data_IF_524572631298
#
_entry.id   IF_524572631298
#
_cell.length_a   1.000
_cell.length_b   1.000
_cell.length_c   1.000
_cell.angle_alpha   90.00
_cell.angle_beta   90.00
_cell.angle_gamma   90.00
#
_symmetry.space_group_name_H-M   'P 1'
#
loop_
_entity.id
_entity.type
_entity.pdbx_description
1 polymer ?
#
# COMPACT_ATOMS: atom_id res chain seq x y z
N UNK A 1 49.04 -23.24 -31.31
CA UNK A 1 48.21 -24.02 -30.05
C UNK A 1 47.58 -25.10 -30.97
N UNK A 2 47.94 -26.42 -30.37
CA UNK A 2 47.38 -27.75 -31.53
C UNK A 2 45.98 -28.09 -30.99
N UNK A 3 45.08 -27.82 -31.90
CA UNK A 3 43.43 -28.31 -32.40
C UNK A 3 43.00 -28.89 -30.78
N UNK A 4 43.37 -30.07 -30.48
CA UNK A 4 43.31 -30.39 -29.36
C UNK A 4 43.48 -29.80 -27.77
N UNK A 5 44.60 -28.86 -27.76
CA UNK A 5 44.28 -28.11 -26.98
C UNK A 5 43.29 -26.89 -26.71
N UNK A 6 43.16 -26.31 -27.87
CA UNK A 6 41.93 -25.30 -28.17
C UNK A 6 40.89 -26.38 -27.65
N UNK A 7 40.25 -26.52 -28.38
CA UNK A 7 38.96 -27.90 -28.24
C UNK A 7 39.03 -28.06 -26.34
N UNK A 8 40.24 -28.57 -25.82
CA UNK A 8 40.00 -28.48 -24.32
C UNK A 8 39.92 -27.30 -23.36
N UNK A 9 40.32 -26.30 -24.05
CA UNK A 9 40.52 -24.98 -23.39
C UNK A 9 39.05 -24.65 -23.26
N UNK A 10 38.42 -24.54 -24.38
CA UNK A 10 37.12 -24.19 -24.92
C UNK A 10 35.61 -24.64 -23.47
N UNK A 11 36.21 -26.37 -24.06
CA UNK A 11 35.42 -26.90 -22.98
C UNK A 11 35.52 -26.88 -21.46
N UNK A 12 36.79 -26.10 -20.99
CA UNK A 12 37.09 -26.05 -19.75
C UNK A 12 35.86 -24.79 -19.50
N UNK A 13 36.37 -23.88 -20.43
CA UNK A 13 35.11 -22.32 -20.27
C UNK A 13 34.29 -22.59 -20.18
N UNK A 14 33.77 -23.38 -21.04
CA UNK A 14 32.17 -23.70 -20.85
C UNK A 14 31.31 -24.63 -20.11
N UNK A 15 32.27 -25.30 -19.08
CA UNK A 15 32.43 -26.32 -17.77
C UNK A 15 32.23 -25.06 -16.75
N UNK A 16 33.56 -24.12 -17.04
CA UNK A 16 33.19 -22.87 -15.68
C UNK A 16 32.01 -22.10 -15.42
N UNK A 17 31.89 -21.53 -16.76
CA UNK A 17 30.34 -20.53 -17.36
C UNK A 17 29.55 -21.53 -16.53
N UNK A 18 29.12 -22.46 -16.68
CA UNK A 18 28.15 -23.43 -16.33
C UNK A 18 27.76 -23.78 -14.89
N UNK A 19 29.17 -24.01 -14.30
CA UNK A 19 29.25 -24.03 -12.72
C UNK A 19 28.77 -22.77 -12.19
N UNK A 20 29.53 -21.40 -13.03
CA UNK A 20 29.18 -20.16 -12.09
C UNK A 20 28.19 -19.61 -12.26
N UNK A 21 26.93 -20.23 -13.12
CA UNK A 21 25.66 -19.94 -13.62
C UNK A 21 24.89 -20.94 -12.96
N UNK A 22 25.20 -22.01 -12.22
CA UNK A 22 24.60 -23.15 -11.75
C UNK A 22 24.60 -22.70 -10.11
N UNK A 23 25.83 -21.95 -9.72
CA UNK A 23 26.52 -21.54 -8.49
C UNK A 23 25.35 -20.17 -7.89
N UNK A 24 25.31 -19.48 -9.04
CA UNK A 24 24.76 -18.48 -9.13
C UNK A 24 23.23 -18.28 -8.92
N UNK A 25 22.49 -19.63 -9.19
CA UNK A 25 21.36 -20.13 -9.18
C UNK A 25 20.61 -20.58 -7.84
N UNK A 26 21.73 -21.57 -7.65
CA UNK A 26 21.47 -21.63 -6.37
C UNK A 26 21.67 -21.16 -4.95
N UNK A 27 22.42 -20.33 -5.11
CA UNK A 27 22.46 -19.02 -4.05
C UNK A 27 21.29 -18.00 -4.36
N UNK A 28 20.52 -17.67 -5.53
CA UNK A 28 19.04 -17.19 -5.49
C UNK A 28 18.29 -18.07 -4.88
N UNK A 29 18.34 -18.90 -5.11
CA UNK A 29 17.22 -20.00 -4.25
C UNK A 29 17.51 -20.47 -3.07
N UNK A 30 18.48 -20.20 -2.41
CA UNK A 30 18.72 -20.61 -1.19
C UNK A 30 18.17 -19.38 -0.29
N UNK A 31 18.88 -18.00 -0.78
CA UNK A 31 18.26 -16.94 0.33
C UNK A 31 17.36 -16.76 -0.52
N UNK A 32 16.54 -16.54 -1.80
CA UNK A 32 15.60 -15.97 -1.80
C UNK A 32 14.88 -14.95 -1.14
N UNK A 33 15.25 -13.85 -1.76
CA UNK A 33 15.33 -12.68 -1.18
C UNK A 33 13.84 -11.95 -1.34
N UNK A 34 13.24 -12.36 -2.00
CA UNK A 34 11.53 -12.15 -2.19
C UNK A 34 10.43 -13.40 -1.96
N UNK A 35 10.98 -14.38 -1.49
CA UNK A 35 9.95 -15.41 -1.45
C UNK A 35 9.30 -16.23 -2.12
N UNK A 36 10.08 -15.72 -3.35
CA UNK A 36 9.45 -16.90 -4.49
C UNK A 36 9.47 -18.12 -4.51
N UNK A 37 10.23 -19.05 -3.82
CA UNK A 37 10.39 -20.85 -4.00
C UNK A 37 10.12 -21.27 -2.61
N UNK A 38 10.21 -20.83 -1.27
CA UNK A 38 10.01 -21.25 -0.49
C UNK A 38 9.68 -20.03 0.84
N UNK A 39 9.16 -20.48 2.12
CA UNK A 39 9.46 -19.82 3.61
C UNK A 39 10.88 -19.11 3.83
N UNK A 40 11.03 -18.28 4.37
CA UNK A 40 12.40 -17.49 5.54
C UNK A 40 12.99 -18.75 5.68
N UNK A 41 14.29 -18.69 5.47
CA UNK A 41 15.04 -19.75 6.60
C UNK A 41 15.33 -18.88 7.78
N UNK A 42 15.12 -19.55 9.29
CA UNK A 42 15.39 -19.46 10.13
C UNK A 42 16.91 -18.89 10.62
N UNK A 43 17.87 -19.35 9.89
CA UNK A 43 19.49 -19.15 10.11
C UNK A 43 19.67 -18.40 9.05
N UNK A 44 18.65 -17.34 8.17
CA UNK A 44 19.23 -16.57 7.28
C UNK A 44 18.46 -15.34 7.73
N UNK A 45 19.16 -13.94 7.84
CA UNK A 45 18.56 -12.67 8.49
C UNK A 45 18.26 -12.28 6.80
N UNK A 46 16.75 -11.79 6.72
CA UNK A 46 16.16 -11.11 5.41
C UNK A 46 15.85 -9.71 5.56
N UNK A 47 16.13 -8.98 4.57
CA UNK A 47 16.27 -7.91 4.42
C UNK A 47 14.51 -7.64 3.83
N UNK A 48 13.52 -6.76 4.37
CA UNK A 48 11.90 -6.81 3.75
C UNK A 48 12.35 -5.70 3.08
N UNK A 49 11.73 -5.75 1.52
CA UNK A 49 12.03 -4.35 0.38
C UNK A 49 11.41 -4.56 -0.68
N UNK A 50 11.24 -3.68 -1.35
CA UNK A 50 10.27 -3.82 -2.78
C UNK A 50 9.72 -4.32 -2.87
N UNK A 51 8.38 -3.49 -2.18
CA UNK A 51 6.78 -4.14 -2.49
C UNK A 51 6.47 -4.92 -3.43
N UNK A 52 6.77 -4.01 -4.80
CA UNK A 52 6.26 -4.78 -5.90
C UNK A 52 7.11 -6.51 -6.46
N UNK A 53 8.02 -6.67 -5.67
CA UNK A 53 8.95 -7.98 -5.52
C UNK A 53 8.31 -8.96 -4.51
N UNK A 54 8.33 -8.41 -3.10
CA UNK A 54 8.22 -9.19 -2.05
C UNK A 54 6.47 -9.50 -2.54
N UNK A 55 5.71 -8.71 -1.98
CA UNK A 55 4.57 -8.71 -1.85
C UNK A 55 4.03 -10.50 -1.68
N UNK A 56 3.87 -10.68 -3.19
CA UNK A 56 3.62 -11.97 -3.84
C UNK A 56 3.91 -13.02 -2.75
N UNK A 57 5.51 -13.40 -2.60
CA UNK A 57 6.59 -14.28 -1.77
C UNK A 57 5.63 -14.33 -0.46
N UNK A 58 5.02 -12.70 -0.05
CA UNK A 58 4.62 -12.98 1.46
C UNK A 58 3.04 -13.85 1.70
N UNK A 59 2.51 -13.56 0.59
CA UNK A 59 1.25 -13.78 0.49
C UNK A 59 1.46 -16.01 0.02
N UNK A 60 2.42 -16.01 -0.84
CA UNK A 60 2.42 -17.73 -0.83
C UNK A 60 3.37 -18.23 0.40
N UNK A 61 4.16 -17.57 1.41
CA UNK A 61 4.57 -18.08 1.86
C UNK A 61 4.44 -17.86 3.50
N UNK A 62 3.95 -16.60 4.15
CA UNK A 62 3.53 -16.46 5.42
C UNK A 62 2.71 -17.00 5.69
N UNK A 63 2.37 -17.47 7.21
CA UNK A 63 1.40 -17.79 7.96
C UNK A 63 0.33 -17.04 8.51
N UNK A 64 -0.63 -16.40 8.19
CA UNK A 64 -1.15 -15.26 8.65
C UNK A 64 -2.97 -15.00 8.24
N UNK A 65 -3.70 -14.59 8.98
CA UNK A 65 -5.14 -14.39 9.01
C UNK A 65 -5.47 -13.21 8.86
N UNK A 66 -4.84 -12.08 9.00
CA UNK A 66 -4.92 -10.45 9.03
C UNK A 66 -4.18 -10.11 7.61
N UNK A 67 -4.00 -8.94 7.70
CA UNK A 67 -3.50 -7.94 6.28
C UNK A 67 -3.73 -6.48 6.11
N UNK A 68 -2.79 -5.98 6.47
CA UNK A 68 -2.64 -4.21 5.64
C UNK A 68 -2.51 -3.76 4.22
N UNK A 69 -3.37 -3.41 4.19
CA UNK A 69 -2.69 -3.24 2.34
C UNK A 69 -3.81 -1.58 2.41
N UNK A 70 -3.10 -0.94 0.92
CA UNK A 70 -2.90 0.57 1.20
C UNK A 70 -1.85 1.21 0.01
N UNK A 71 -1.98 2.41 -0.19
CA UNK A 71 -0.55 2.89 -0.65
C UNK A 71 0.41 3.50 0.38
N UNK A 72 1.20 4.72 0.36
CA UNK A 72 2.26 5.08 1.56
C UNK A 72 1.34 5.32 2.70
N UNK A 73 -0.17 5.69 2.61
CA UNK A 73 -0.82 6.03 3.93
C UNK A 73 -0.73 4.78 4.95
N UNK A 74 -0.77 3.78 4.18
CA UNK A 74 -0.50 2.47 5.18
C UNK A 74 0.70 1.70 5.41
N UNK A 75 1.72 2.51 4.65
CA UNK A 75 3.24 2.02 5.37
C UNK A 75 3.65 1.80 6.73
N UNK A 76 3.29 2.67 7.00
CA UNK A 76 3.44 3.14 8.83
C UNK A 76 2.65 2.25 9.43
N UNK A 77 1.90 1.54 9.00
CA UNK A 77 0.73 0.74 10.31
C UNK A 77 1.82 -0.20 10.83
N UNK A 78 1.67 -0.57 12.03
CA UNK A 78 1.92 -1.86 12.92
C UNK A 78 1.81 -2.76 12.60
N UNK A 79 1.93 -4.11 12.34
CA UNK A 79 1.14 -5.22 11.92
C UNK A 79 0.91 -5.63 13.79
N UNK A 80 1.69 -5.57 14.25
CA UNK A 80 2.16 -5.60 16.10
C UNK A 80 0.94 -5.11 16.43
N UNK A 81 0.38 -4.05 15.98
CA UNK A 81 -0.40 -3.51 16.99
C UNK A 81 -2.08 -3.71 16.42
N UNK A 82 -1.86 -4.12 14.77
CA UNK A 82 -3.12 -4.78 14.85
C UNK A 82 -3.31 -5.86 15.18
N UNK A 83 -2.34 -6.84 15.07
CA UNK A 83 -2.43 -8.03 16.15
C UNK A 83 -2.73 -8.55 17.82
N UNK A 84 -2.55 -7.54 18.03
CA UNK A 84 -2.78 -6.90 19.66
C UNK A 84 -4.49 -6.51 19.72
N UNK A 85 -4.94 -5.64 18.89
CA UNK A 85 -6.31 -5.00 18.84
C UNK A 85 -7.22 -6.25 18.24
N UNK A 86 -6.89 -6.97 16.99
CA UNK A 86 -8.08 -7.38 16.10
C UNK A 86 -7.70 -9.62 16.69
N UNK A 87 -6.68 -9.56 17.16
CA UNK A 87 -6.31 -11.05 17.52
C UNK A 87 -5.68 -11.82 16.23
N UNK A 88 -4.89 -11.41 15.65
CA UNK A 88 -4.41 -11.58 14.00
C UNK A 88 -3.37 -12.03 13.98
N UNK A 89 -2.98 -12.50 13.36
CA UNK A 89 -1.51 -12.40 13.04
C UNK A 89 -1.54 -12.27 11.40
N UNK A 90 -0.96 -10.94 11.76
CA UNK A 90 -0.88 -10.29 10.17
C UNK A 90 0.21 -9.92 9.47
N UNK A 91 0.21 -9.81 8.28
CA UNK A 91 1.01 -9.03 7.04
C UNK A 91 0.86 -7.92 6.91
N UNK A 92 2.12 -6.87 6.24
CA UNK A 92 1.52 -5.72 5.37
C UNK A 92 1.86 -6.20 4.21
N UNK A 93 1.03 -5.44 3.01
CA UNK A 93 1.21 -5.96 1.46
C UNK A 93 0.52 -4.28 1.34
N UNK A 94 1.77 -3.52 1.04
CA UNK A 94 1.37 -1.91 0.22
C UNK A 94 2.17 -1.64 -0.70
N UNK A 95 1.73 -0.88 -1.42
CA UNK A 95 1.78 -0.55 -2.18
C UNK A 95 2.03 1.51 -2.11
N UNK A 96 3.10 1.92 -2.31
CA UNK A 96 3.31 3.23 -2.32
C UNK A 96 2.97 3.79 -3.94
N UNK A 97 1.79 4.92 -3.35
CA UNK A 97 1.17 5.51 -4.70
C UNK A 97 0.85 5.01 -5.85
N UNK A 98 0.09 3.46 -5.54
CA UNK A 98 -0.70 2.39 -6.48
C UNK A 98 -2.20 3.20 -6.00
N UNK A 99 -2.68 2.76 -7.69
CA UNK A 99 -4.08 3.21 -8.09
C UNK A 99 -4.56 1.92 -7.13
N UNK A 100 -6.17 1.59 -7.40
CA UNK A 100 -6.85 1.31 -6.87
C UNK A 100 -7.44 -0.46 -7.45
N UNK A 101 -6.87 -0.57 -9.18
CA UNK A 101 -6.86 -1.82 -9.54
C UNK A 101 -5.22 -2.75 -8.77
N UNK A 102 -4.29 -2.01 -8.70
CA UNK A 102 -3.26 -2.18 -8.56
C UNK A 102 -3.10 -2.95 -6.76
N UNK A 103 -3.88 -2.22 -6.49
CA UNK A 103 -3.81 -3.01 -5.10
C UNK A 103 -5.10 -3.91 -4.72
N UNK A 104 -6.17 -3.67 -5.92
CA UNK A 104 -7.23 -5.01 -5.79
C UNK A 104 -6.49 -6.07 -6.29
N UNK A 105 -5.87 -6.07 -7.30
CA UNK A 105 -5.21 -7.17 -8.18
C UNK A 105 -3.72 -7.97 -6.67
N UNK A 106 -3.24 -7.33 -6.09
CA UNK A 106 -2.61 -7.46 -5.17
C UNK A 106 -3.34 -8.33 -3.97
N UNK A 107 -4.69 -7.78 -3.75
CA UNK A 107 -5.34 -7.83 -2.60
C UNK A 107 -5.65 -9.24 -2.81
N UNK A 108 -6.58 -9.64 -4.28
CA UNK A 108 -7.23 -10.69 -5.14
C UNK A 108 -6.35 -12.20 -5.05
N UNK A 109 -4.70 -11.75 -5.11
CA UNK A 109 -3.62 -12.97 -5.50
C UNK A 109 -3.97 -13.01 -3.65
N UNK A 110 -3.63 -12.21 -2.74
CA UNK A 110 -4.06 -12.46 -1.18
C UNK A 110 -4.46 -13.66 -1.08
N UNK A 111 -6.11 -13.48 -1.12
CA UNK A 111 -7.01 -13.95 -0.99
C UNK A 111 -7.09 -15.03 -1.21
N UNK A 112 -6.79 -15.15 -2.56
CA UNK A 112 -6.83 -16.56 -3.70
C UNK A 112 -6.12 -17.84 -2.52
N UNK A 113 -4.74 -17.48 -2.29
CA UNK A 113 -3.66 -17.98 -2.08
C UNK A 113 -3.91 -18.52 -0.48
N UNK A 114 -4.20 -17.55 0.11
CA UNK A 114 -4.64 -17.86 1.64
C UNK A 114 -6.30 -17.59 2.14
N UNK A 115 -6.67 -18.78 2.33
CA UNK A 115 -8.21 -19.20 2.77
C UNK A 115 -8.27 -18.78 3.98
N UNK A 116 -7.18 -18.58 4.58
CA UNK A 116 -7.35 -18.40 6.76
C UNK A 116 -7.67 -17.08 6.76
N UNK A 117 -7.23 -16.21 5.25
CA UNK A 117 -7.70 -14.41 5.51
C UNK A 117 -8.91 -14.61 6.22
N UNK A 118 -9.00 -13.65 7.04
CA UNK A 118 -10.39 -13.17 8.18
C UNK A 118 -10.60 -11.79 7.85
N UNK A 119 -9.16 -11.03 8.43
CA UNK A 119 -9.16 -9.41 8.59
C UNK A 119 -8.68 -8.74 7.04
N UNK A 120 -8.90 -7.94 6.98
CA UNK A 120 -8.42 -7.25 5.54
C UNK A 120 -8.96 -5.73 6.31
N UNK A 121 -7.70 -4.60 6.72
CA UNK A 121 -7.44 -3.34 7.08
C UNK A 121 -7.03 -2.69 5.57
N UNK A 122 -7.85 -2.12 5.08
CA UNK A 122 -7.89 -1.30 3.57
C UNK A 122 -7.84 0.46 3.93
N UNK A 123 -6.68 1.15 3.61
CA UNK A 123 -6.96 2.49 3.05
C UNK A 123 -7.33 2.70 2.33
N UNK A 124 -8.37 3.29 1.84
CA UNK A 124 -8.86 3.64 0.36
C UNK A 124 -8.09 5.48 -0.05
N UNK A 125 -7.86 5.72 -0.40
CA UNK A 125 -6.65 7.13 -0.75
C UNK A 125 -7.82 7.56 -1.47
N UNK A 126 -8.83 8.49 -0.69
CA UNK A 126 -9.63 9.22 -0.48
C UNK A 126 -9.84 10.58 -2.28
N UNK A 127 -8.50 10.78 -2.61
CA UNK A 127 -7.85 11.93 -3.28
C UNK A 127 -7.51 10.54 -4.94
N UNK A 128 -8.12 9.33 -4.71
CA UNK A 128 -8.19 8.27 -5.86
C UNK A 128 -9.26 8.60 -6.24
N UNK A 129 -10.20 8.57 -5.65
CA UNK A 129 -12.00 8.34 -6.21
C UNK A 129 -11.95 8.90 -7.08
N UNK A 130 -11.60 10.08 -7.86
CA UNK A 130 -12.06 10.98 -8.98
C UNK A 130 -10.75 10.25 -10.33
N UNK A 131 -9.98 9.56 -9.61
CA UNK A 131 -9.16 8.75 -10.57
C UNK A 131 -9.53 8.16 -11.68
N UNK A 132 -8.66 7.19 -12.76
CA UNK A 132 -9.06 6.91 -13.76
C UNK A 132 -8.89 5.37 -13.12
N UNK A 133 -10.00 4.95 -13.01
CA UNK A 133 -10.06 2.89 -12.53
C UNK A 133 -9.58 1.93 -12.68
N UNK A 134 -8.75 2.37 -14.34
CA UNK A 134 -7.46 1.55 -14.67
C UNK A 134 -6.01 2.08 -14.44
N UNK A 135 -6.10 2.82 -13.45
CA UNK A 135 -4.88 3.86 -13.63
C UNK A 135 -3.73 2.82 -12.48
N UNK A 136 -2.88 2.90 -13.11
CA UNK A 136 -1.38 2.12 -12.84
C UNK A 136 -0.37 3.12 -12.39
N UNK A 137 0.25 3.20 -11.44
CA UNK A 137 1.23 4.06 -10.80
C UNK A 137 2.78 3.02 -11.25
N UNK A 138 2.41 1.73 -11.67
CA UNK A 138 4.01 0.91 -11.95
C UNK A 138 3.48 0.24 -13.34
N UNK A 139 3.88 0.95 -14.91
CA UNK A 139 3.95 0.27 -16.06
C UNK A 139 4.15 -0.96 -16.16
N UNK A 140 5.15 -1.71 -15.50
CA UNK A 140 5.90 -2.87 -15.50
C UNK A 140 6.04 -3.41 -14.25
N UNK A 141 5.61 -4.58 -13.78
CA UNK A 141 5.13 -5.23 -12.93
C UNK A 141 6.91 -6.48 -12.64
N UNK A 142 7.06 -7.11 -12.11
CA UNK A 142 8.68 -8.60 -12.34
C UNK A 142 7.09 -9.82 -12.24
N UNK A 143 6.39 -9.77 -13.36
CA UNK A 143 5.18 -10.55 -13.76
C UNK A 143 6.36 -12.50 -13.65
N UNK A 144 7.01 -12.44 -13.64
CA UNK A 144 7.88 -13.84 -13.44
C UNK A 144 7.68 -14.01 -12.03
N UNK A 145 7.60 -13.06 -10.99
CA UNK A 145 7.15 -13.21 -9.27
C UNK A 145 6.14 -13.57 -9.25
N UNK A 146 4.90 -13.61 -10.20
CA UNK A 146 3.53 -13.53 -10.05
C UNK A 146 3.08 -14.49 -10.77
N UNK A 147 3.67 -15.50 -11.28
CA UNK A 147 3.16 -16.91 -12.28
C UNK A 147 3.54 -18.03 -11.40
N UNK A 148 3.34 -18.92 -12.07
CA UNK A 148 3.50 -20.66 -11.59
C UNK A 148 4.40 -21.19 -12.52
N UNK A 149 5.48 -20.10 -13.38
CA UNK A 149 6.09 -20.75 -14.46
C UNK A 149 7.61 -20.86 -14.56
N UNK A 150 8.47 -22.02 -14.30
CA UNK A 150 9.73 -22.14 -13.84
C UNK A 150 10.09 -21.89 -15.04
N UNK A 151 9.85 -21.35 -15.91
CA UNK A 151 10.70 -20.96 -17.37
C UNK A 151 10.85 -20.09 -17.48
N UNK A 152 10.04 -18.89 -16.73
CA UNK A 152 10.73 -17.44 -16.63
C UNK A 152 11.54 -16.69 -15.46
N UNK A 153 11.91 -18.05 -14.68
CA UNK A 153 12.43 -17.72 -13.66
C UNK A 153 13.96 -17.24 -13.94
N UNK A 154 14.24 -17.44 -15.12
CA UNK A 154 15.34 -16.72 -15.47
C UNK A 154 16.07 -15.46 -15.70
N UNK A 155 14.78 -14.45 -15.26
CA UNK A 155 15.10 -13.38 -15.09
C UNK A 155 15.12 -13.10 -13.46
N UNK A 156 15.06 -13.81 -12.91
CA UNK A 156 14.98 -13.82 -11.13
C UNK A 156 16.40 -14.06 -10.63
N UNK A 157 16.40 -15.47 -11.12
CA UNK A 157 17.89 -16.35 -10.75
C UNK A 157 19.00 -15.45 -11.26
N UNK A 158 19.10 -14.80 -12.71
CA UNK A 158 20.26 -14.12 -12.54
C UNK A 158 19.92 -12.61 -12.79
N UNK A 159 19.51 -12.09 -12.04
CA UNK A 159 18.86 -10.68 -11.58
C UNK A 159 20.28 -10.00 -10.60
N UNK A 160 20.90 -9.30 -11.61
CA UNK A 160 21.87 -8.27 -11.50
C UNK A 160 22.02 -7.52 -9.85
N UNK A 161 20.37 -6.61 -10.14
CA UNK A 161 20.42 -6.07 -8.96
C UNK A 161 19.34 -6.65 -7.79
N UNK A 162 18.68 -7.49 -8.22
CA UNK A 162 18.76 -8.64 -7.09
C UNK A 162 19.92 -9.31 -6.32
N UNK A 163 20.57 -9.90 -7.15
CA UNK A 163 21.88 -10.63 -6.67
C UNK A 163 22.39 -9.09 -5.52
N UNK A 164 23.02 -7.81 -6.09
CA UNK A 164 23.14 -6.76 -5.25
C UNK A 164 22.46 -6.28 -3.94
N UNK A 165 21.32 -6.00 -4.36
CA UNK A 165 20.50 -5.19 -3.33
C UNK A 165 19.20 -6.35 -2.24
N UNK A 166 19.56 -7.60 -2.59
CA UNK A 166 18.66 -8.86 -1.73
C UNK A 166 19.92 -9.43 -1.30
N UNK A 167 20.44 -10.71 -2.20
CA UNK A 167 21.39 -11.63 -1.65
C UNK A 167 22.34 -11.00 -0.85
N UNK A 168 23.34 -10.10 -1.53
CA UNK A 168 24.33 -10.10 -0.60
C UNK A 168 23.58 -9.23 1.25
N UNK A 169 23.13 -8.51 0.90
CA UNK A 169 22.36 -8.14 2.37
C UNK A 169 22.32 -8.80 3.00
N UNK A 170 20.86 -9.69 2.60
CA UNK A 170 20.62 -10.85 3.24
C UNK A 170 21.72 -11.28 4.14
N UNK A 171 23.02 -11.99 3.15
CA UNK A 171 24.21 -12.84 3.81
C UNK A 171 24.71 -11.76 4.62
N UNK A 172 24.76 -10.74 4.42
CA UNK A 172 25.92 -9.51 5.42
C UNK A 172 24.95 -8.99 6.41
N UNK A 173 23.93 -9.24 6.51
CA UNK A 173 23.12 -9.25 8.06
C UNK A 173 23.07 -10.62 8.63
N UNK A 174 23.09 -11.75 7.95
CA UNK A 174 23.43 -12.83 8.64
C UNK A 174 24.58 -13.09 9.48
N UNK A 175 25.71 -12.73 8.79
CA UNK A 175 27.35 -12.83 8.83
C UNK A 175 27.15 -11.86 10.25
N UNK A 176 26.93 -10.82 10.20
CA UNK A 176 26.92 -9.68 11.44
C UNK A 176 25.99 -9.77 12.09
N UNK A 177 25.15 -10.79 12.55
CA UNK A 177 23.94 -11.56 13.33
C UNK A 177 23.01 -10.29 13.19
N UNK A 178 22.97 -9.53 12.69
CA UNK A 178 21.87 -8.61 12.81
C UNK A 178 19.90 -9.10 12.68
N UNK A 179 19.36 -8.37 13.40
CA UNK A 179 17.97 -9.69 13.23
C UNK A 179 17.47 -9.42 11.97
N UNK A 180 16.19 -10.23 11.30
CA UNK A 180 15.72 -9.87 9.98
C UNK A 180 14.60 -8.50 10.41
N UNK A 181 14.29 -8.16 9.06
CA UNK A 181 13.55 -6.73 9.46
C UNK A 181 11.93 -7.47 9.77
N UNK A 182 11.18 -6.90 10.59
CA UNK A 182 9.89 -7.17 10.86
C UNK A 182 8.68 -6.56 9.97
N UNK A 183 7.98 -7.43 10.23
CA UNK A 183 6.73 -6.72 9.20
C UNK A 183 6.43 -5.22 9.65
N UNK A 184 6.40 -5.09 10.94
CA UNK A 184 6.40 -3.53 11.75
C UNK A 184 7.52 -2.49 10.84
N UNK A 185 8.80 -2.53 10.27
CA UNK A 185 9.56 -2.32 10.03
C UNK A 185 9.60 -2.42 8.24
N UNK A 186 8.78 -3.03 7.81
CA UNK A 186 8.29 -3.92 6.30
C UNK A 186 7.85 -2.68 5.90
N UNK A 187 8.51 -1.31 4.90
CA UNK A 187 7.93 -0.34 4.28
C UNK A 187 8.13 0.46 4.64
N UNK A 188 8.09 0.82 6.30
CA UNK A 188 7.93 2.33 6.91
C UNK A 188 8.90 3.16 6.56
N UNK A 189 8.36 4.28 7.06
CA UNK A 189 9.27 5.38 6.78
C UNK A 189 9.28 6.62 7.70
N UNK A 190 10.18 7.39 7.77
CA UNK A 190 9.99 8.38 8.83
C UNK A 190 10.41 9.58 8.03
N UNK A 191 9.57 10.88 7.99
CA UNK A 191 9.69 12.06 7.71
C UNK A 191 9.40 13.35 8.87
N UNK A 192 10.77 14.21 9.15
CA UNK A 192 9.84 15.28 9.57
C UNK A 192 8.47 15.90 9.68
N UNK A 193 7.83 16.19 10.69
CA UNK A 193 6.57 16.82 10.54
C UNK A 193 6.62 18.57 10.44
N UNK A 194 5.29 19.23 10.57
CA UNK A 194 4.87 20.58 11.09
C UNK A 194 4.70 21.40 9.57
N UNK A 195 4.56 22.32 10.17
CA UNK A 195 4.00 23.71 8.73
C UNK A 195 4.74 23.90 7.87
N UNK A 196 6.79 24.11 8.18
CA UNK A 196 7.48 24.21 7.27
C UNK A 196 7.72 23.20 6.98
N UNK A 197 7.68 22.07 7.59
CA UNK A 197 7.96 20.77 5.86
C UNK A 197 6.83 20.73 5.10
N UNK A 198 5.51 21.01 5.56
CA UNK A 198 4.27 20.95 4.87
C UNK A 198 4.44 21.95 3.50
N UNK A 199 5.15 23.26 4.03
CA UNK A 199 5.01 24.68 2.94
C UNK A 199 6.11 24.07 1.92
N UNK A 200 6.76 22.94 1.88
CA UNK A 200 7.99 22.82 0.83
C UNK A 200 7.34 21.78 -0.21
N UNK A 201 6.47 21.73 -0.15
CA UNK A 201 5.37 20.35 -0.45
C UNK A 201 3.91 21.03 -0.92
N UNK A 202 3.24 22.09 -0.31
CA UNK A 202 2.23 23.14 -0.63
C UNK A 202 2.62 24.41 -0.09
N UNK A 203 2.42 24.79 -1.84
CA UNK A 203 1.53 25.99 -2.12
C UNK A 203 0.99 26.93 -2.32
N UNK A 204 0.00 27.09 -1.38
CA UNK A 204 -1.13 27.78 -1.29
C UNK A 204 -1.18 28.52 -3.05
N UNK A 205 -0.31 29.65 -2.92
CA UNK A 205 -0.55 30.75 -4.57
C UNK A 205 -0.28 29.51 -5.50
N UNK A 206 0.34 28.63 -5.76
CA UNK A 206 0.27 27.81 -6.57
C UNK A 206 -0.27 27.04 -6.78
N UNK A 207 -1.45 26.61 -6.35
CA UNK A 207 -2.50 25.98 -6.48
C UNK A 207 -2.92 25.40 -8.10
N UNK A 208 -3.60 24.71 -8.76
CA UNK A 208 -3.73 24.87 -9.80
C UNK A 208 -5.16 25.04 -10.44
N UNK A 209 -5.88 26.18 -10.63
CA UNK A 209 -6.86 26.18 -10.90
C UNK A 209 -7.70 25.70 -11.91
N UNK A 210 -6.60 25.41 -13.00
CA UNK A 210 -7.67 24.93 -14.25
C UNK A 210 -7.80 23.50 -13.98
N UNK A 211 -8.54 23.29 -13.40
CA UNK A 211 -9.57 22.11 -12.70
C UNK A 211 -11.01 21.63 -13.20
N UNK A 212 -11.96 20.83 -13.52
CA UNK A 212 -13.23 20.68 -13.44
C UNK A 212 -13.83 20.63 -12.30
N UNK A 213 -14.71 21.62 -11.82
CA UNK A 213 -15.26 21.85 -9.91
C UNK A 213 -16.44 21.15 -10.34
N UNK A 214 -17.13 20.65 -11.21
CA UNK A 214 -18.52 20.01 -11.22
C UNK A 214 -18.55 18.32 -11.26
N UNK A 215 -19.51 17.84 -10.47
CA UNK A 215 -19.57 15.85 -10.09
C UNK A 215 -20.68 15.89 -11.16
N UNK A 216 -20.54 15.93 -12.46
CA UNK A 216 -21.53 15.17 -13.08
C UNK A 216 -21.78 13.82 -13.45
N UNK A 217 -22.48 13.32 -14.40
CA UNK A 217 -22.39 12.21 -15.13
C UNK A 217 -21.16 11.16 -15.29
N UNK A 218 -19.87 11.46 -15.88
CA UNK A 218 -18.74 11.29 -15.83
C UNK A 218 -18.08 10.93 -14.19
N UNK A 219 -17.92 12.08 -13.54
CA UNK A 219 -17.56 11.56 -12.53
C UNK A 219 -17.80 10.97 -11.45
N UNK A 220 -19.39 10.72 -11.84
CA UNK A 220 -20.27 9.37 -11.29
C UNK A 220 -19.52 7.96 -11.43
N UNK A 221 -19.97 8.27 -12.91
CA UNK A 221 -19.33 6.87 -13.45
C UNK A 221 -17.66 6.22 -13.06
N UNK A 222 -17.27 7.40 -13.12
CA UNK A 222 -15.26 7.50 -12.72
C UNK A 222 -15.31 6.21 -11.25
N UNK A 223 -16.13 6.96 -10.12
CA UNK A 223 -15.96 6.49 -9.02
C UNK A 223 -17.19 5.39 -9.35
N UNK A 224 -18.10 5.20 -9.66
CA UNK A 224 -19.00 4.16 -9.69
C UNK A 224 -17.91 2.68 -10.42
N UNK A 225 -17.29 3.27 -11.35
CA UNK A 225 -16.34 1.87 -11.90
C UNK A 225 -15.12 1.53 -10.84
N UNK A 226 -14.24 2.78 -10.13
CA UNK A 226 -13.39 2.76 -9.40
C UNK A 226 -13.94 1.69 -8.69
N UNK A 227 -14.99 1.99 -7.23
CA UNK A 227 -15.81 1.24 -6.39
C UNK A 227 -16.14 -0.07 -6.45
N UNK A 228 -16.41 -0.18 -7.86
CA UNK A 228 -17.25 -1.75 -8.30
C UNK A 228 -16.01 -2.71 -8.66
N UNK A 229 -15.66 -2.05 -9.60
CA UNK A 229 -14.43 -2.79 -10.26
C UNK A 229 -13.18 -3.51 -9.53
N UNK A 230 -12.75 -2.35 -9.04
CA UNK A 230 -11.51 -2.71 -7.97
C UNK A 230 -11.76 -2.91 -6.27
N UNK A 231 -12.89 -2.71 -5.94
CA UNK A 231 -12.93 -2.97 -4.55
C UNK A 231 -14.55 -3.93 -3.94
N UNK A 232 -15.53 -3.69 -5.05
CA UNK A 232 -16.79 -4.63 -4.55
C UNK A 232 -16.26 -5.56 -4.94
N UNK A 233 -16.00 -5.90 -6.29
CA UNK A 233 -15.33 -7.20 -6.92
C UNK A 233 -14.81 -7.94 -6.04
N UNK A 234 -13.45 -7.50 -5.41
CA UNK A 234 -12.81 -8.11 -4.22
C UNK A 234 -13.52 -8.35 -2.81
N UNK A 235 -14.27 -7.27 -2.47
CA UNK A 235 -15.20 -7.61 -1.18
C UNK A 235 -16.35 -9.18 -1.60
N UNK A 236 -16.91 -8.79 -2.60
CA UNK A 236 -17.88 -10.23 -2.95
C UNK A 236 -17.56 -10.96 -3.07
N UNK A 237 -16.35 -11.09 -4.00
CA UNK A 237 -15.44 -12.43 -4.25
C UNK A 237 -15.44 -13.29 -2.84
N UNK A 238 -15.20 -12.70 -1.74
CA UNK A 238 -14.55 -12.88 -0.52
C UNK A 238 -15.63 -13.08 0.62
N UNK A 239 -16.60 -13.17 1.03
CA UNK A 239 -17.74 -12.83 2.22
C UNK A 239 -16.97 -13.87 3.14
N UNK A 240 -16.39 -14.46 3.56
CA UNK A 240 -16.07 -14.85 4.66
C UNK A 240 -14.65 -14.26 5.05
N UNK A 241 -14.51 -13.14 4.55
CA UNK A 241 -13.05 -12.27 5.11
C UNK A 241 -14.14 -10.79 5.55
N UNK A 242 -13.42 -9.86 6.58
CA UNK A 242 -14.20 -8.58 7.22
C UNK A 242 -12.98 -7.91 6.66
N UNK A 243 -13.75 -6.72 5.41
CA UNK A 243 -12.96 -5.85 5.14
C UNK A 243 -13.14 -4.62 5.93
N UNK A 244 -12.26 -4.55 7.05
CA UNK A 244 -12.13 -2.40 7.59
C UNK A 244 -11.45 -1.85 6.54
N UNK A 245 -12.60 -0.59 5.69
CA UNK A 245 -12.06 0.05 5.01
C UNK A 245 -11.86 1.51 5.50
N UNK A 246 -11.01 1.93 5.20
CA UNK A 246 -11.18 3.75 5.80
C UNK A 246 -10.64 4.61 4.85
N UNK A 247 -11.06 5.84 5.11
CA UNK A 247 -10.14 7.07 4.39
C UNK A 247 -9.28 7.65 5.01
N UNK A 248 -8.32 8.23 4.98
CA UNK A 248 -7.41 8.50 6.01
C UNK A 248 -7.34 9.83 5.88
N UNK A 249 -6.92 10.33 7.19
CA UNK A 249 -7.37 11.86 7.52
C UNK A 249 -6.28 12.67 7.15
N UNK A 250 -6.53 13.10 5.86
CA UNK A 250 -5.65 14.62 5.39
C UNK A 250 -5.32 15.21 6.04
N UNK A 251 -4.74 16.09 6.12
CA UNK A 251 -3.83 17.42 6.69
C UNK A 251 -5.62 18.72 6.06
N UNK A 252 -5.33 19.69 6.92
CA UNK A 252 -5.87 20.49 6.35
C UNK A 252 -5.72 21.59 5.30
N UNK A 253 -4.21 21.41 5.04
CA UNK A 253 -3.87 22.25 4.03
C UNK A 253 -4.39 21.14 2.83
N UNK A 254 -4.39 20.15 2.90
CA UNK A 254 -5.39 19.38 1.58
C UNK A 254 -7.09 19.80 1.61
N UNK A 255 -7.35 20.03 2.65
CA UNK A 255 -8.91 20.95 2.69
C UNK A 255 -9.09 22.34 1.82
N UNK A 256 -7.65 22.91 2.40
CA UNK A 256 -7.71 24.23 1.65
C UNK A 256 -7.28 24.11 0.37
N UNK A 257 -6.46 23.24 -0.25
CA UNK A 257 -6.12 23.39 -1.70
C UNK A 257 -7.63 23.03 -2.39
N UNK A 258 -8.63 21.70 -1.81
CA UNK A 258 -9.82 22.02 -2.24
C UNK A 258 -10.58 22.88 -2.35
N UNK A 259 -10.56 23.75 -1.33
CA UNK A 259 -11.18 24.66 -1.21
C UNK A 259 -11.29 26.16 -2.36
N UNK A 260 -10.01 26.11 -2.27
CA UNK A 260 -9.20 27.29 -3.39
C UNK A 260 -9.85 26.95 -5.14
N UNK A 261 -9.41 25.97 -5.05
CA UNK A 261 -9.80 24.76 -6.73
C UNK A 261 -11.50 24.91 -6.64
N UNK A 262 -12.18 25.26 -5.42
CA UNK A 262 -13.16 25.47 -5.54
C UNK A 262 -13.80 23.68 -6.09
N UNK A 263 -13.18 22.61 -5.55
CA UNK A 263 -13.36 21.29 -5.66
C UNK A 263 -13.89 20.56 -4.26
N UNK A 264 -14.26 21.37 -3.40
CA UNK A 264 -14.89 20.50 -1.96
C UNK A 264 -16.02 19.68 -2.35
N UNK A 265 -16.82 20.28 -2.79
CA UNK A 265 -18.34 19.80 -2.87
C UNK A 265 -18.28 18.23 -4.25
N UNK A 266 -17.20 18.41 -5.32
CA UNK A 266 -17.12 17.72 -6.19
C UNK A 266 -16.80 15.97 -5.16
N UNK A 267 -15.33 16.46 -4.30
CA UNK A 267 -14.74 15.29 -3.71
C UNK A 267 -15.72 15.25 -2.46
N UNK A 268 -16.81 15.46 -1.95
CA UNK A 268 -17.90 15.25 -1.06
C UNK A 268 -18.95 14.22 -1.47
N UNK A 269 -19.57 14.54 -2.76
CA UNK A 269 -20.27 13.74 -4.11
C UNK A 269 -19.48 12.87 -4.32
N UNK A 270 -18.26 12.86 -4.53
CA UNK A 270 -17.44 11.59 -5.03
C UNK A 270 -17.56 10.58 -3.83
N UNK A 271 -17.23 10.82 -2.62
CA UNK A 271 -17.59 10.08 -1.09
C UNK A 271 -19.10 9.82 -0.90
N UNK A 272 -19.74 10.70 -0.90
CA UNK A 272 -21.39 10.35 -1.13
C UNK A 272 -21.24 8.45 -1.89
N UNK A 273 -20.82 9.06 -3.21
CA UNK A 273 -21.43 7.99 -4.25
C UNK A 273 -20.52 6.63 -4.17
N UNK A 274 -19.25 6.50 -3.50
CA UNK A 274 -18.16 5.87 -2.53
C UNK A 274 -18.68 4.91 -1.66
N UNK A 275 -19.21 5.87 -0.67
CA UNK A 275 -19.81 5.51 0.63
C UNK A 275 -21.42 4.62 0.32
N UNK A 276 -22.02 5.19 -0.56
CA UNK A 276 -23.27 4.48 -0.66
C UNK A 276 -23.38 2.91 -1.33
N UNK A 277 -21.99 3.20 -2.25
CA UNK A 277 -21.53 1.38 -3.02
C UNK A 277 -20.92 0.45 -1.95
N UNK A 278 -19.89 1.32 -1.14
CA UNK A 278 -19.19 0.28 0.22
C UNK A 278 -20.72 -0.17 1.02
N UNK A 279 -21.39 0.48 1.38
CA UNK A 279 -22.27 0.02 2.22
C UNK A 279 -23.66 -0.83 2.16
N UNK A 280 -23.17 -1.29 1.01
CA UNK A 280 -24.43 -2.59 0.63
C UNK A 280 -23.85 -3.73 0.79
N UNK A 281 -22.47 -3.84 1.05
CA UNK A 281 -21.78 -5.30 1.51
C UNK A 281 -21.70 -5.56 2.75
N UNK A 282 -22.05 -6.89 3.45
CA UNK A 282 -22.37 -6.83 4.62
C UNK A 282 -21.19 -6.69 5.56
N UNK A 283 -19.59 -7.51 4.79
CA UNK A 283 -18.42 -7.51 5.33
C UNK A 283 -17.86 -6.50 5.06
N UNK A 284 -18.38 -5.41 4.86
CA UNK A 284 -17.42 -3.82 4.81
C UNK A 284 -18.27 -3.55 6.30
N UNK A 285 -16.87 -2.87 7.02
CA UNK A 285 -16.86 -1.74 8.23
C UNK A 285 -16.23 -0.65 7.48
N UNK A 286 -17.20 0.39 7.22
CA UNK A 286 -16.00 1.51 6.85
C UNK A 286 -16.17 2.44 7.45
N UNK A 287 -14.87 3.23 7.56
CA UNK A 287 -14.63 4.12 8.99
C UNK A 287 -14.11 5.89 8.08
N UNK A 288 -14.43 7.24 8.44
CA UNK A 288 -14.47 7.94 8.18
C UNK A 288 -13.92 9.13 9.41
N UNK A 289 -12.78 9.17 9.54
CA UNK A 289 -11.90 10.02 10.31
C UNK A 289 -12.07 11.82 10.05
N UNK A 290 -12.32 12.34 9.31
CA UNK A 290 -12.57 13.65 8.57
C UNK A 290 -13.44 14.49 9.75
N UNK A 291 -13.71 14.04 10.98
CA UNK A 291 -14.13 14.85 12.20
C UNK A 291 -13.44 14.41 13.24
N UNK A 292 -12.14 14.13 13.04
CA UNK A 292 -10.99 13.91 14.15
C UNK A 292 -9.84 15.58 13.96
N UNK A 293 -10.93 16.47 13.82
CA UNK A 293 -9.98 18.19 13.92
C UNK A 293 -9.13 18.33 14.48
N UNK A 294 -9.13 17.46 15.62
CA UNK A 294 -7.53 17.60 16.85
C UNK A 294 -6.51 16.79 16.11
N UNK A 295 -6.67 16.34 15.07
CA UNK A 295 -5.57 15.54 14.42
C UNK A 295 -5.46 16.61 12.97
N UNK A 296 -6.45 16.46 12.40
CA UNK A 296 -6.46 17.14 10.66
C UNK A 296 -5.67 18.56 10.95
N UNK A 297 -6.43 19.12 12.09
CA UNK A 297 -5.77 20.84 12.29
C UNK A 297 -4.47 21.03 12.80
N UNK A 298 -3.40 20.01 13.69
CA UNK A 298 -2.35 19.81 13.94
C UNK A 298 -1.26 19.47 12.90
N UNK A 299 -1.10 20.38 12.24
CA UNK A 299 -0.04 20.31 11.19
C UNK A 299 1.63 19.74 11.84
N UNK A 300 1.88 19.76 12.95
CA UNK A 300 2.65 18.67 13.63
C UNK A 300 2.13 17.25 13.38
N UNK A 301 1.49 16.55 13.16
CA UNK A 301 1.21 15.28 13.09
C UNK A 301 1.76 14.88 11.48
N UNK A 302 2.17 15.93 10.28
CA UNK A 302 1.96 15.95 9.21
C UNK A 302 3.08 16.23 8.39
N UNK A 303 3.89 15.39 7.39
CA UNK A 303 4.64 15.41 6.13
C UNK A 303 4.96 16.06 5.17
N UNK A 304 3.66 16.68 4.72
CA UNK A 304 2.98 16.82 3.68
C UNK A 304 2.02 17.25 3.84
N UNK A 305 0.92 17.65 2.95
CA UNK A 305 -0.48 17.69 3.02
C UNK A 305 -1.07 16.59 2.91
N UNK A 306 -0.89 15.18 2.80
CA UNK A 306 -1.68 14.29 3.12
C UNK A 306 -1.13 13.44 3.54
N UNK A 307 0.02 13.38 3.95
CA UNK A 307 0.88 12.00 4.65
C UNK A 307 1.23 12.26 6.21
N UNK A 308 0.46 11.63 7.07
CA UNK A 308 0.43 11.83 8.44
C UNK A 308 1.76 11.11 8.98
N UNK A 309 2.13 11.19 10.43
CA UNK A 309 3.30 10.46 10.85
C UNK A 309 2.79 9.15 11.48
N UNK A 310 3.54 7.99 11.82
CA UNK A 310 3.30 6.77 12.38
C UNK A 310 2.44 6.54 13.28
N UNK A 311 2.39 7.66 14.24
CA UNK A 311 1.21 7.91 15.07
C UNK A 311 -0.13 7.55 15.09
N UNK A 312 -0.42 8.21 14.02
CA UNK A 312 -1.59 8.63 13.00
C UNK A 312 -1.95 7.43 13.04
N UNK A 313 -0.99 6.51 12.16
CA UNK A 313 -1.18 4.90 12.11
C UNK A 313 -1.96 4.29 13.09
N UNK A 314 -0.84 4.37 14.05
CA UNK A 314 -1.67 3.82 15.63
C UNK A 314 -2.97 4.27 16.16
N UNK A 315 -2.94 5.52 16.27
CA UNK A 315 -4.38 6.29 16.60
C UNK A 315 -5.35 5.53 15.44
N UNK A 316 -5.67 5.54 14.43
CA UNK A 316 -6.89 4.64 13.39
C UNK A 316 -6.68 3.17 13.69
N UNK A 317 -5.94 2.35 14.30
CA UNK A 317 -6.11 1.11 14.07
C UNK A 317 -6.65 1.33 15.89
N UNK A 318 -7.02 1.99 16.76
CA UNK A 318 -7.33 1.98 18.19
C UNK A 318 -9.26 2.10 17.89
N UNK A 319 -9.00 3.56 17.00
CA UNK A 319 -10.08 4.32 16.58
C UNK A 319 -10.79 2.96 16.15
N UNK A 320 -10.17 2.40 14.90
CA UNK A 320 -11.24 1.32 14.23
C UNK A 320 -11.66 0.11 14.92
N UNK A 321 -10.60 -0.36 16.21
CA UNK A 321 -10.94 -1.47 17.13
C UNK A 321 -12.21 -0.72 17.80
N UNK A 322 -11.88 0.82 18.79
CA UNK A 322 -13.04 1.06 19.39
C UNK A 322 -14.56 1.54 18.70
N UNK A 323 -14.64 1.51 17.32
CA UNK A 323 -16.01 1.95 16.84
C UNK A 323 -15.70 3.06 16.30
N UNK A 324 -14.36 3.87 16.45
CA UNK A 324 -14.66 5.88 16.63
C UNK A 324 -15.04 5.94 14.88
N UNK A 325 -15.38 6.30 14.45
CA UNK A 325 -15.42 7.04 13.00
C UNK A 325 -16.59 6.01 11.92
N UNK A 326 -17.01 5.10 12.47
CA UNK A 326 -17.77 4.17 11.71
C UNK A 326 -18.86 4.86 11.20
N UNK A 327 -19.30 4.43 9.99
CA UNK A 327 -19.78 4.97 8.64
C UNK A 327 -21.29 4.19 8.34
N UNK A 328 -22.54 4.04 8.46
CA UNK A 328 -23.28 3.36 8.25
C UNK A 328 -24.31 3.74 7.70
N UNK A 329 -25.32 2.99 7.11
CA UNK A 329 -26.51 4.18 6.30
C UNK A 329 -27.54 4.75 7.06
N UNK A 330 -27.30 4.60 8.18
CA UNK A 330 -28.54 5.53 9.12
C UNK A 330 -27.44 6.54 9.14
N UNK A 331 -26.10 6.87 9.43
CA UNK A 331 -25.46 8.33 9.53
C UNK A 331 -24.30 9.34 8.86
N UNK A 332 -24.21 8.25 7.41
CA UNK A 332 -23.22 8.87 6.95
C UNK A 332 -23.37 10.18 6.11
N UNK A 333 -25.00 10.46 5.82
CA UNK A 333 -25.33 11.42 4.98
C UNK A 333 -25.02 12.81 6.21
N UNK A 334 -25.46 12.54 7.56
CA UNK A 334 -25.34 13.41 8.41
C UNK A 334 -23.96 14.07 8.86
N UNK A 335 -22.78 12.57 8.51
CA UNK A 335 -21.12 12.72 8.33
C UNK A 335 -21.15 13.77 7.04
N UNK A 336 -21.13 13.64 6.02
CA UNK A 336 -21.07 14.28 4.64
C UNK A 336 -21.62 15.72 5.18
N UNK A 337 -22.35 15.85 5.85
CA UNK A 337 -23.40 17.51 5.70
C UNK A 337 -22.30 17.94 7.10
N UNK A 338 -21.53 17.51 8.18
CA UNK A 338 -21.12 17.89 9.30
C UNK A 338 -19.43 18.70 8.60
N UNK A 339 -19.13 17.38 7.61
CA UNK A 339 -17.81 17.64 6.97
C UNK A 339 -17.32 18.63 6.03
N UNK A 340 -19.06 18.89 5.13
CA UNK A 340 -18.91 20.05 4.36
C UNK A 340 -19.25 21.34 4.75
N UNK A 341 -20.09 21.71 6.20
CA UNK A 341 -20.00 22.72 6.82
C UNK A 341 -18.74 23.35 7.79
N UNK A 342 -18.23 22.10 7.94
CA UNK A 342 -16.43 22.30 8.95
C UNK A 342 -15.39 23.05 7.72
N UNK A 343 -15.54 22.08 6.70
CA UNK A 343 -14.31 22.44 5.78
C UNK A 343 -14.69 23.84 4.52
N UNK A 344 -15.75 23.60 4.53
CA UNK A 344 -16.51 25.56 3.77
C UNK A 344 -16.39 26.63 4.63
N UNK A 345 -16.81 26.14 5.92
CA UNK A 345 -16.17 27.02 6.62
C UNK A 345 -15.28 27.76 7.56
N UNK A 346 -14.22 26.86 7.42
CA UNK A 346 -12.70 27.05 8.46
C UNK A 346 -12.16 28.23 7.26
N UNK A 347 -11.81 28.75 8.96
CA UNK A 347 -10.55 30.05 8.59
C UNK A 347 -9.17 29.04 7.99
N UNK A 348 -8.61 29.31 6.66
CA UNK A 348 -7.56 28.75 6.17
C UNK A 348 -6.74 29.71 6.41
N UNK A 349 -6.77 31.12 6.24
CA UNK A 349 -5.43 31.71 7.01
C UNK A 349 -5.04 31.90 8.36
N UNK A 350 -5.89 31.04 9.16
CA UNK A 350 -4.91 30.69 10.61
C UNK A 350 -4.08 29.83 10.38
N UNK A 351 -3.93 29.19 9.38
CA UNK A 351 -2.85 28.51 9.07
C UNK A 351 -1.48 28.92 9.16
N UNK A 352 -1.25 29.93 8.67
CA UNK A 352 -0.16 30.45 8.64
C UNK A 352 0.00 31.76 9.46
N UNK A 353 -0.68 31.73 10.21
CA UNK A 353 -0.47 33.13 11.41
C UNK A 353 -0.37 32.16 12.36
#
# INVERSE_FOLDING_TARGET
>A
MKQQDAKKWFTKCIMTLGAALLFTALIMIITDPYFHYHKPFSFLSYRLYEERYINDGISRHFDFDGLITGTSMAQNFKTSEMDALFGTVSVKEVFSGAGYQELAENLDRALARNQNLKTVLWALDYNGLLRDPDWKQYEAYPDYLYDDNPFNDVSYLFNKAILYHGVLPNIAMTISGQPPTTMDEYSSWQRPTGLEQILQSYDRNNVNLNVITEFGSRERETVTRTITENVLAIVNKYPGTDFYIFYPPYSICYWDALNIKDTLNKQLLAEQCATELLLTCPNVKLYNFFDQYDVICDLNYYCDDGHYSAEINSRILKWIAEGTGLVTKDNYLQKLAVEKDFYSGYDYDSIYN
#
